data_IF_195903587430
#
_entry.id   IF_195903587430
#
_cell.length_a   1.000
_cell.length_b   1.000
_cell.length_c   1.000
_cell.angle_alpha   90.00
_cell.angle_beta   90.00
_cell.angle_gamma   90.00
#
_symmetry.space_group_name_H-M   'P 1'
#
loop_
_entity.id
_entity.type
_entity.pdbx_description
1 polymer ?
#
# COMPACT_ATOMS: atom_id res chain seq x y z
N UNK A 1 87.61 -5.61 12.61
CA UNK A 1 86.23 -4.21 13.25
C UNK A 1 85.51 -4.93 12.20
N UNK A 2 83.99 -4.37 13.01
CA UNK A 2 82.68 -4.50 12.63
C UNK A 2 82.26 -4.88 11.74
N UNK A 3 80.89 -5.55 12.42
CA UNK A 3 80.06 -6.41 11.11
C UNK A 3 78.69 -5.51 10.78
N UNK A 4 78.30 -5.61 9.56
CA UNK A 4 76.79 -4.66 9.63
C UNK A 4 76.13 -6.14 8.50
N UNK A 5 75.21 -7.11 9.09
CA UNK A 5 74.23 -7.13 9.91
C UNK A 5 73.46 -6.86 9.12
N UNK A 6 71.81 -7.86 8.55
CA UNK A 6 70.58 -7.94 8.36
C UNK A 6 70.25 -6.78 6.89
N UNK A 7 69.10 -6.97 6.55
CA UNK A 7 67.56 -7.91 7.14
C UNK A 7 66.94 -8.15 5.46
N UNK A 8 66.62 -9.59 5.75
CA UNK A 8 65.59 -10.22 4.56
C UNK A 8 64.57 -9.66 4.78
N UNK A 9 63.84 -8.76 4.09
CA UNK A 9 62.19 -8.20 3.98
C UNK A 9 61.07 -9.27 3.68
N UNK A 10 60.88 -9.98 4.59
CA UNK A 10 59.61 -10.97 4.38
C UNK A 10 58.18 -9.96 4.31
N UNK A 11 57.97 -10.76 3.04
CA UNK A 11 56.56 -9.84 2.67
C UNK A 11 55.68 -10.66 3.11
N UNK A 12 54.70 -10.45 4.53
CA UNK A 12 53.93 -11.12 5.11
C UNK A 12 52.46 -10.57 4.14
N UNK A 13 51.52 -11.15 2.80
CA UNK A 13 50.80 -11.18 2.62
C UNK A 13 49.76 -11.28 3.63
N UNK A 14 48.79 -10.52 3.92
CA UNK A 14 47.86 -10.15 4.98
C UNK A 14 46.59 -10.93 4.10
N UNK A 15 45.74 -11.96 3.78
CA UNK A 15 45.00 -12.17 3.30
C UNK A 15 43.94 -11.80 3.97
N UNK A 16 43.28 -10.31 4.23
CA UNK A 16 42.42 -9.98 5.20
C UNK A 16 40.72 -10.82 3.88
N UNK A 17 40.04 -11.53 4.29
CA UNK A 17 38.89 -11.92 4.19
C UNK A 17 37.93 -11.35 4.22
N UNK A 18 37.43 -9.91 3.48
CA UNK A 18 36.77 -9.47 3.53
C UNK A 18 35.40 -10.16 3.47
N UNK A 19 34.27 -10.83 4.73
CA UNK A 19 33.69 -11.04 5.14
C UNK A 19 32.51 -9.81 5.02
N UNK A 20 32.61 -9.61 3.62
CA UNK A 20 31.23 -8.07 3.52
C UNK A 20 30.34 -8.77 2.57
N UNK A 21 29.34 -8.60 2.74
CA UNK A 21 28.17 -8.47 2.13
C UNK A 21 27.24 -9.75 2.33
N UNK A 22 26.96 -10.34 3.51
CA UNK A 22 25.50 -10.79 3.74
C UNK A 22 24.43 -10.08 4.67
N UNK A 23 24.62 -8.97 4.67
CA UNK A 23 23.78 -8.29 5.63
C UNK A 23 22.88 -6.87 4.61
N UNK A 24 22.73 -6.92 3.50
CA UNK A 24 22.37 -5.97 2.64
C UNK A 24 21.34 -6.48 1.45
N UNK A 25 20.58 -7.32 1.84
CA UNK A 25 19.15 -7.63 1.48
C UNK A 25 17.68 -7.45 1.93
N UNK A 26 18.41 -7.27 2.88
CA UNK A 26 16.80 -7.28 4.30
C UNK A 26 15.80 -5.87 4.63
N UNK A 27 16.88 -4.87 3.95
CA UNK A 27 16.15 -3.93 3.75
C UNK A 27 15.22 -3.29 2.97
N UNK A 28 15.76 -3.98 1.33
CA UNK A 28 14.77 -3.83 0.21
C UNK A 28 13.54 -4.51 0.24
N UNK A 29 13.32 -5.78 1.10
CA UNK A 29 12.00 -6.37 0.71
C UNK A 29 10.90 -6.14 1.27
N UNK A 30 9.58 -6.22 0.84
CA UNK A 30 8.85 -6.21 1.47
C UNK A 30 8.39 -7.39 2.25
N UNK A 31 8.54 -7.57 3.51
CA UNK A 31 7.86 -9.15 4.38
C UNK A 31 6.36 -9.31 4.41
N UNK A 32 6.29 -10.62 4.21
CA UNK A 32 4.87 -10.61 4.58
C UNK A 32 4.01 -10.40 5.10
N UNK A 33 4.07 -9.91 6.37
CA UNK A 33 3.50 -9.29 7.77
C UNK A 33 3.37 -7.69 7.16
N UNK A 34 4.52 -7.18 6.83
CA UNK A 34 4.09 -5.44 6.02
C UNK A 34 3.23 -5.43 5.04
N UNK A 35 2.98 -6.76 4.26
CA UNK A 35 2.26 -6.75 3.05
C UNK A 35 0.78 -7.17 2.85
N UNK A 36 0.57 -8.02 4.42
CA UNK A 36 -0.64 -7.93 5.08
C UNK A 36 -1.51 -6.92 5.54
N UNK A 37 -0.45 -6.28 6.31
CA UNK A 37 -0.73 -4.68 7.14
C UNK A 37 -0.75 -3.57 6.12
N UNK A 38 -0.21 -3.38 5.29
CA UNK A 38 -0.36 -2.35 4.15
C UNK A 38 -1.86 -2.98 3.45
N UNK A 39 -1.72 -4.00 2.94
CA UNK A 39 -3.64 -4.73 2.37
C UNK A 39 -4.76 -4.04 3.32
N UNK A 40 -4.63 -4.45 4.33
CA UNK A 40 -5.48 -4.02 5.63
C UNK A 40 -5.53 -2.80 5.94
N UNK A 41 -4.65 -1.52 5.67
CA UNK A 41 -4.69 -0.41 5.50
C UNK A 41 -5.36 -0.19 4.79
N UNK A 42 -5.09 -0.34 3.64
CA UNK A 42 -5.83 0.01 1.98
C UNK A 42 -7.13 -0.89 1.94
N UNK A 43 -7.52 -1.40 2.39
CA UNK A 43 -9.27 -1.98 2.56
C UNK A 43 -10.03 -0.96 3.63
N UNK A 44 -9.20 -0.58 4.12
CA UNK A 44 -9.76 0.32 5.07
C UNK A 44 -9.84 1.78 4.45
N UNK A 45 -9.21 2.52 3.68
CA UNK A 45 -8.84 3.73 2.97
C UNK A 45 -10.26 3.50 2.03
N UNK A 46 -9.98 2.24 1.43
CA UNK A 46 -11.22 2.38 -0.07
C UNK A 46 -12.50 2.24 0.83
N UNK A 47 -13.24 1.28 1.97
CA UNK A 47 -14.57 1.54 2.44
C UNK A 47 -14.68 2.81 2.96
N UNK A 48 -13.54 3.90 3.36
CA UNK A 48 -13.61 5.24 4.39
C UNK A 48 -13.94 6.48 3.24
N UNK A 49 -13.40 6.12 1.51
CA UNK A 49 -13.61 6.80 0.81
C UNK A 49 -14.63 6.53 0.02
N UNK A 50 -15.41 5.23 0.16
CA UNK A 50 -16.90 4.88 -0.11
C UNK A 50 -18.15 5.49 0.80
N UNK A 51 -17.53 5.17 2.50
CA UNK A 51 -18.56 5.50 3.10
C UNK A 51 -18.55 7.57 3.61
N UNK A 52 -17.35 7.81 3.09
CA UNK A 52 -17.22 9.22 2.86
C UNK A 52 -16.86 9.75 3.96
N UNK A 53 -16.31 8.94 4.65
CA UNK A 53 -15.85 9.47 6.14
C UNK A 53 -14.60 8.60 6.98
N UNK A 54 -13.42 9.35 7.70
CA UNK A 54 -12.28 8.35 7.96
C UNK A 54 -12.82 7.43 9.38
N UNK A 55 -13.38 8.23 10.50
CA UNK A 55 -13.83 7.12 11.72
C UNK A 55 -14.97 7.60 11.98
N UNK A 56 -15.34 8.88 11.81
CA UNK A 56 -16.63 9.08 12.54
C UNK A 56 -17.62 9.53 11.19
N UNK A 57 -18.80 9.02 11.59
CA UNK A 57 -19.71 9.70 10.02
C UNK A 57 -20.10 11.43 10.76
N UNK A 58 -20.24 12.25 9.43
CA UNK A 58 -20.88 13.14 9.38
C UNK A 58 -22.50 12.75 8.52
N UNK A 59 -23.53 14.16 8.66
CA UNK A 59 -24.85 13.99 7.74
C UNK A 59 -24.18 15.00 6.84
N UNK A 60 -24.32 13.59 5.81
CA UNK A 60 -23.87 13.84 4.41
C UNK A 60 -25.04 14.34 3.75
N UNK A 61 -25.11 15.19 2.97
CA UNK A 61 -25.97 15.67 1.98
C UNK A 61 -26.00 14.93 0.53
N UNK A 62 -27.33 14.55 0.55
CA UNK A 62 -27.32 14.14 -1.01
C UNK A 62 -27.94 15.03 -2.06
N UNK A 63 -27.77 14.79 -3.54
CA UNK A 63 -28.65 15.38 -4.78
C UNK A 63 -28.80 14.91 -5.51
N UNK A 64 -29.45 14.60 -6.67
CA UNK A 64 -29.68 13.84 -7.89
C UNK A 64 -29.00 14.74 -9.15
N UNK A 65 -27.88 13.82 -9.67
CA UNK A 65 -26.76 14.34 -10.83
C UNK A 65 -27.16 13.19 -11.75
N UNK A 66 -27.74 13.30 -13.19
CA UNK A 66 -27.84 13.05 -14.30
C UNK A 66 -28.34 10.89 -13.88
N UNK A 67 -29.74 11.53 -13.23
CA UNK A 67 -30.48 10.45 -12.19
C UNK A 67 -29.74 9.09 -11.81
N UNK A 68 -28.60 9.24 -10.93
CA UNK A 68 -28.00 8.86 -10.06
C UNK A 68 -28.20 9.56 -8.71
N UNK A 69 -28.32 9.28 -7.45
CA UNK A 69 -28.48 9.80 -6.62
C UNK A 69 -26.28 9.85 -5.67
N UNK A 70 -26.42 11.45 -5.43
CA UNK A 70 -24.89 11.45 -4.95
C UNK A 70 -24.63 12.03 -3.40
N UNK A 71 -23.42 11.56 -2.93
CA UNK A 71 -23.80 11.85 -1.70
C UNK A 71 -22.41 12.49 -1.39
N UNK A 72 -22.68 14.28 -0.69
CA UNK A 72 -21.28 15.04 -0.44
C UNK A 72 -20.27 14.02 0.34
N UNK A 73 -18.95 13.75 0.75
CA UNK A 73 -18.08 13.65 1.65
C UNK A 73 -18.51 14.75 3.07
N UNK A 74 -17.78 13.90 4.19
CA UNK A 74 -17.01 14.88 5.17
C UNK A 74 -16.55 15.81 4.99
N UNK A 75 -15.86 16.34 5.54
CA UNK A 75 -15.63 17.73 5.95
C UNK A 75 -13.61 17.36 5.33
N UNK A 76 -13.36 16.11 6.37
CA UNK A 76 -11.93 15.89 5.72
C UNK A 76 -11.93 14.71 4.44
N UNK A 77 -12.80 15.12 3.45
CA UNK A 77 -12.48 14.33 2.34
C UNK A 77 -13.60 15.46 1.04
N UNK A 78 -14.11 16.73 1.79
CA UNK A 78 -15.20 17.37 0.87
C UNK A 78 -14.09 17.66 -0.38
N UNK A 79 -13.22 17.71 -0.94
CA UNK A 79 -12.51 17.97 -2.04
C UNK A 79 -11.34 16.97 -2.60
N UNK A 80 -11.33 17.02 -3.61
CA UNK A 80 -10.11 15.82 -4.38
C UNK A 80 -8.95 15.65 -3.96
N UNK A 81 -8.02 17.01 -3.30
CA UNK A 81 -6.99 17.02 -2.72
C UNK A 81 -6.72 16.45 -1.76
N UNK A 82 -7.60 16.51 -0.57
CA UNK A 82 -7.98 15.79 0.78
C UNK A 82 -8.38 14.47 0.79
N UNK A 83 -9.42 13.88 -0.18
CA UNK A 83 -9.37 12.29 -0.54
C UNK A 83 -8.06 11.72 -1.13
N UNK A 84 -7.46 12.52 -1.89
CA UNK A 84 -6.60 11.72 -2.58
C UNK A 84 -5.12 11.97 -2.02
N UNK A 85 -5.14 12.90 -0.84
CA UNK A 85 -3.63 12.54 0.48
C UNK A 85 -4.20 12.04 1.42
N UNK A 86 -5.32 11.73 1.67
CA UNK A 86 -5.28 10.52 2.79
C UNK A 86 -5.57 8.92 1.76
N UNK A 87 -5.87 9.01 1.04
CA UNK A 87 -5.72 7.60 -0.08
C UNK A 87 -4.18 7.60 -0.53
N UNK A 88 -3.32 8.47 -1.00
CA UNK A 88 -2.26 8.53 -0.43
C UNK A 88 -1.42 8.18 0.05
N UNK A 89 -1.86 7.53 1.59
CA UNK A 89 -1.16 6.81 2.89
C UNK A 89 -0.87 5.29 1.85
N UNK A 90 -1.66 4.59 1.29
CA UNK A 90 -1.57 2.90 1.02
C UNK A 90 -2.01 3.13 -0.45
N UNK A 91 -2.21 3.83 -1.11
CA UNK A 91 -2.60 2.92 -2.78
C UNK A 91 -1.29 4.43 -3.79
N UNK A 92 -1.29 4.00 -4.64
CA UNK A 92 -0.08 4.65 -5.90
C UNK A 92 -1.09 5.80 -6.27
N UNK A 93 -0.79 6.69 -6.43
CA UNK A 93 -1.23 8.09 -7.52
C UNK A 93 -2.36 7.59 -8.77
N UNK A 94 -1.83 6.55 -9.60
CA UNK A 94 -2.26 5.98 -10.88
C UNK A 94 -3.12 5.06 -10.36
N UNK A 95 -3.58 4.68 -9.32
CA UNK A 95 -4.22 3.69 -8.22
C UNK A 95 -5.78 5.01 -7.47
N UNK A 96 -5.13 5.48 -7.79
CA UNK A 96 -6.22 6.75 -6.80
C UNK A 96 -6.87 7.19 -7.99
N UNK A 97 -6.00 7.62 -8.80
CA UNK A 97 -6.67 8.46 -9.71
C UNK A 97 -8.01 7.54 -10.96
N UNK A 98 -7.53 6.44 -11.12
CA UNK A 98 -8.44 5.36 -11.82
C UNK A 98 -9.62 4.73 -11.41
N UNK A 99 -9.47 4.54 -9.48
CA UNK A 99 -10.63 3.99 -8.41
C UNK A 99 -11.63 6.02 -8.48
N UNK A 100 -11.12 6.98 -8.63
CA UNK A 100 -12.01 7.61 -8.27
C UNK A 100 -12.95 8.05 -9.74
N UNK A 101 -12.03 7.64 -10.33
CA UNK A 101 -13.02 7.92 -12.10
C UNK A 101 -13.85 6.59 -11.80
N UNK A 102 -12.96 5.45 -11.96
CA UNK A 102 -14.15 4.21 -11.86
C UNK A 102 -15.47 4.04 -10.93
N UNK A 103 -15.26 4.34 -9.85
CA UNK A 103 -16.39 4.55 -8.99
C UNK A 103 -17.26 6.47 -8.58
N UNK A 104 -16.53 6.75 -10.64
CA UNK A 104 -17.64 8.01 -10.63
C UNK A 104 -17.96 8.87 -9.24
N UNK A 105 -16.21 9.63 -9.07
CA UNK A 105 -16.47 10.65 -7.84
C UNK A 105 -16.12 12.03 -9.00
N UNK A 106 -17.36 13.04 -8.11
CA UNK A 106 -17.48 14.25 -8.93
C UNK A 106 -17.22 15.40 -8.24
N UNK A 107 -16.45 16.17 -8.36
CA UNK A 107 -16.74 17.43 -8.07
C UNK A 107 -18.12 18.31 -8.59
N UNK A 108 -18.70 18.62 -7.46
CA UNK A 108 -20.35 19.45 -7.68
C UNK A 108 -20.66 20.78 -6.37
N UNK A 109 -20.54 22.19 -7.17
CA UNK A 109 -20.31 22.98 -6.37
C UNK A 109 -19.47 23.59 -5.18
N UNK A 110 -18.07 22.74 -5.67
CA UNK A 110 -16.86 22.79 -4.99
C UNK A 110 -16.74 21.70 -4.61
N UNK A 111 -17.13 20.92 -4.00
CA UNK A 111 -17.07 19.55 -3.05
C UNK A 111 -17.56 18.24 -4.23
N UNK A 112 -16.15 17.64 -2.86
CA UNK A 112 -16.30 15.94 -3.74
C UNK A 112 -17.95 15.49 -2.87
N UNK A 113 -17.88 14.80 -4.34
CA UNK A 113 -19.42 13.71 -4.01
C UNK A 113 -19.43 12.44 -4.46
N UNK A 114 -19.97 11.48 -4.09
CA UNK A 114 -19.64 10.21 -4.87
C UNK A 114 -21.23 9.25 -4.73
N UNK A 115 -21.69 8.47 -6.00
CA UNK A 115 -22.77 8.00 -5.95
C UNK A 115 -22.97 6.85 -4.86
N UNK A 116 -24.39 7.09 -3.95
CA UNK A 116 -24.50 6.85 -3.17
C UNK A 116 -25.01 5.07 -3.20
N UNK A 117 -24.57 4.00 -2.45
CA UNK A 117 -24.23 2.60 -2.68
C UNK A 117 -24.00 2.12 -1.11
N UNK A 118 -24.32 0.58 -1.22
CA UNK A 118 -24.40 0.30 -0.04
C UNK A 118 -23.42 -0.91 -0.32
N UNK A 119 -22.22 -1.31 0.88
CA UNK A 119 -21.64 -2.02 1.06
C UNK A 119 -20.63 -1.96 2.27
N UNK A 120 -20.04 -2.82 2.56
CA UNK A 120 -19.18 -2.79 3.79
C UNK A 120 -17.93 -3.74 3.89
N UNK A 121 -16.72 -3.94 4.52
CA UNK A 121 -15.64 -4.63 4.55
C UNK A 121 -15.88 -5.81 4.93
N UNK A 122 -15.93 -6.98 4.36
CA UNK A 122 -16.32 -8.15 5.13
C UNK A 122 -14.68 -9.45 5.37
N UNK A 123 -13.49 -8.49 4.46
CA UNK A 123 -12.71 -9.32 4.38
C UNK A 123 -11.42 -9.32 5.69
N UNK A 124 -10.69 -10.23 6.28
CA UNK A 124 -10.15 -10.08 7.67
C UNK A 124 -8.39 -10.48 6.97
N UNK A 125 -8.33 -9.32 6.23
CA UNK A 125 -6.89 -9.12 5.59
C UNK A 125 -5.68 -9.56 6.23
N UNK A 126 -5.71 -8.95 7.50
CA UNK A 126 -4.44 -9.34 8.68
C UNK A 126 -4.21 -10.86 8.62
N UNK A 127 -5.17 -11.50 9.05
CA UNK A 127 -4.98 -13.18 8.98
C UNK A 127 -5.23 -13.60 7.84
N UNK A 128 -4.69 -13.16 6.51
CA UNK A 128 -5.05 -13.90 5.59
C UNK A 128 -3.75 -14.87 5.20
N UNK A 129 -3.68 -15.51 4.61
CA UNK A 129 -2.51 -16.69 4.07
C UNK A 129 -2.48 -16.08 2.77
N UNK A 130 -0.50 -15.61 2.93
CA UNK A 130 0.05 -15.38 1.69
C UNK A 130 1.21 -15.76 0.72
N UNK A 131 0.89 -16.42 -0.32
CA UNK A 131 2.06 -16.43 -1.47
C UNK A 131 2.64 -15.86 -2.41
N UNK A 132 4.34 -15.58 -2.12
CA UNK A 132 4.68 -14.27 -3.59
C UNK A 132 4.25 -15.07 -4.69
N UNK A 133 4.21 -14.32 -5.89
CA UNK A 133 4.13 -14.63 -7.09
C UNK A 133 5.23 -13.62 -7.83
N UNK A 134 5.73 -12.73 -7.47
CA UNK A 134 6.34 -11.50 -8.21
C UNK A 134 7.49 -10.88 -7.21
N UNK A 135 9.00 -11.23 -7.51
CA UNK A 135 9.96 -10.22 -6.71
C UNK A 135 10.60 -9.32 -7.52
N UNK A 136 10.19 -8.38 -8.10
CA UNK A 136 11.53 -7.20 -8.36
C UNK A 136 11.71 -6.06 -7.85
N UNK A 137 13.14 -5.44 -7.65
CA UNK A 137 12.94 -4.48 -6.98
C UNK A 137 12.62 -3.61 -6.76
N UNK A 138 11.42 -2.98 -7.41
CA UNK A 138 10.22 -1.77 -6.90
C UNK A 138 9.15 -2.58 -7.11
N UNK A 139 9.00 -3.92 -7.17
CA UNK A 139 7.45 -4.50 -7.77
C UNK A 139 7.45 -5.80 -7.01
N UNK A 140 6.43 -5.98 -6.35
CA UNK A 140 5.82 -7.42 -5.46
C UNK A 140 4.52 -7.66 -5.51
N UNK A 141 4.28 -9.10 -5.85
CA UNK A 141 2.47 -9.68 -6.27
C UNK A 141 2.67 -10.65 -5.56
N UNK A 142 1.14 -10.81 -4.67
CA UNK A 142 1.51 -11.66 -4.01
C UNK A 142 -0.50 -12.14 -4.13
N UNK A 143 -0.45 -13.63 -4.00
CA UNK A 143 -2.11 -14.36 -3.80
C UNK A 143 -2.02 -14.71 -2.74
N UNK A 144 -3.09 -13.74 -1.87
CA UNK A 144 -3.41 -14.00 -0.78
C UNK A 144 -5.02 -14.81 -0.40
N UNK A 145 -5.28 -15.67 0.24
CA UNK A 145 -6.35 -16.02 0.70
C UNK A 145 -7.08 -15.24 2.06
N UNK A 146 -8.20 -14.73 1.39
CA UNK A 146 -8.53 -13.47 2.61
C UNK A 146 -9.17 -14.29 3.36
N UNK A 147 -9.82 -14.95 4.70
CA UNK A 147 -10.74 -15.13 5.12
C UNK A 147 -12.15 -14.02 5.50
N UNK A 148 -13.31 -14.58 5.07
CA UNK A 148 -14.19 -13.51 5.97
C UNK A 148 -14.65 -13.55 7.31
N UNK A 149 -15.56 -12.46 7.56
CA UNK A 149 -15.89 -12.47 8.79
C UNK A 149 -17.16 -13.81 8.96
N UNK A 150 -17.67 -14.22 8.25
CA UNK A 150 -18.56 -15.33 8.09
C UNK A 150 -17.66 -16.83 8.44
N UNK A 151 -16.17 -17.21 7.82
CA UNK A 151 -15.57 -17.87 8.36
C UNK A 151 -15.39 -18.99 6.75
N UNK A 152 -15.42 -18.18 5.37
CA UNK A 152 -15.12 -18.31 4.44
C UNK A 152 -13.68 -17.69 3.77
N UNK A 153 -13.27 -18.25 2.85
CA UNK A 153 -12.09 -17.32 2.23
C UNK A 153 -12.26 -17.21 0.74
N UNK A 154 -11.70 -15.88 0.17
CA UNK A 154 -11.80 -15.57 -1.61
C UNK A 154 -10.33 -15.37 -1.10
N UNK A 155 -9.81 -15.44 -3.03
CA UNK A 155 -8.50 -15.43 -3.22
C UNK A 155 -8.28 -14.20 -3.78
N UNK A 156 -7.44 -13.22 -3.57
CA UNK A 156 -7.13 -12.21 -4.38
C UNK A 156 -5.63 -12.29 -4.68
N UNK A 157 -5.22 -11.23 -5.53
CA UNK A 157 -3.91 -11.05 -5.99
C UNK A 157 -3.71 -9.17 -5.96
N UNK A 158 -2.72 -9.24 -5.27
CA UNK A 158 -2.41 -8.34 -4.89
C UNK A 158 -1.25 -7.82 -5.10
N UNK A 159 -1.05 -6.31 -5.45
CA UNK A 159 0.37 -5.93 -6.35
C UNK A 159 0.76 -4.74 -5.66
N UNK A 160 2.12 -4.46 -5.07
CA UNK A 160 2.73 -3.56 -4.62
C UNK A 160 3.62 -2.75 -5.16
N UNK A 161 4.09 -1.38 -4.99
CA UNK A 161 5.15 -0.96 -5.68
C UNK A 161 5.46 0.41 -5.16
N UNK A 162 6.72 0.59 -4.96
CA UNK A 162 7.21 0.77 -3.77
C UNK A 162 7.63 2.54 -4.49
N UNK A 163 7.60 2.88 -3.60
CA UNK A 163 7.12 4.68 -3.76
C UNK A 163 7.83 5.55 -2.68
N UNK A 164 9.40 5.43 -2.82
CA UNK A 164 10.24 5.95 -1.90
C UNK A 164 10.58 5.43 -1.22
N UNK A 165 10.35 5.15 0.33
CA UNK A 165 10.82 4.44 1.30
C UNK A 165 9.58 3.55 1.39
N UNK A 166 8.12 3.67 1.09
CA UNK A 166 7.03 3.41 1.27
C UNK A 166 6.64 2.27 0.41
N UNK A 167 5.72 1.00 0.81
CA UNK A 167 4.87 0.16 -0.71
C UNK A 167 3.57 0.32 -0.50
N UNK A 168 2.98 0.96 -1.50
CA UNK A 168 1.66 0.90 -1.92
C UNK A 168 0.72 -0.04 -2.85
N UNK A 169 -0.76 0.05 -2.51
CA UNK A 169 -1.02 -0.81 -3.45
C UNK A 169 -1.37 -0.13 -4.88
N UNK A 170 -1.03 -0.97 -6.02
CA UNK A 170 -1.27 -0.30 -7.39
C UNK A 170 -2.60 -0.28 -8.17
N UNK A 171 -4.04 -0.71 -6.58
CA UNK A 171 -5.41 -0.92 -7.65
C UNK A 171 -5.97 -0.86 -6.44
N UNK A 172 -7.12 0.41 -6.55
CA UNK A 172 -7.88 0.89 -5.70
C UNK A 172 -8.80 -0.16 -4.94
N UNK A 173 -9.42 -0.96 -5.69
CA UNK A 173 -10.37 -1.87 -5.51
C UNK A 173 -9.72 -3.62 -5.44
N UNK A 174 -8.41 -3.55 -5.12
CA UNK A 174 -7.35 -4.68 -5.48
C UNK A 174 -8.24 -5.40 -3.60
N UNK A 175 -8.43 -4.70 -2.28
CA UNK A 175 -8.56 -5.05 -1.38
C UNK A 175 -9.78 -4.65 -1.20
N UNK A 176 -10.80 -4.70 -1.79
CA UNK A 176 -11.91 -4.32 -0.83
C UNK A 176 -12.58 -5.56 -0.07
#
# INVERSE_FOLDING_TARGET
MNKISGMLLSIILFFTLSTGATAQTTSQNLSDTNALKIADNASKHFWNALHGYKNRSCTQKTFNYKGTEYSYLCQEFNTKDKLVTYLGETFTNNAIEKGLTNYNYITHKGKLARPVGDGDGMLEWKKSKIKSVQQKQNVRTYNLTVPTVDGDSVKRTVTFYKSGSTWKVNQFDAVQ
#
